data_IF_208650859965
#
_entry.id   IF_208650859965
#
_cell.length_a   1.000
_cell.length_b   1.000
_cell.length_c   1.000
_cell.angle_alpha   90.00
_cell.angle_beta   90.00
_cell.angle_gamma   90.00
#
_symmetry.space_group_name_H-M   'P 1'
#
loop_
_entity.id
_entity.type
_entity.pdbx_description
1 polymer ?
#
# COMPACT_ATOMS: atom_id res chain seq x y z
N UNK A 1 61.32 -18.25 -48.35
CA UNK A 1 59.42 -17.86 -48.24
C UNK A 1 59.05 -18.25 -47.46
N UNK A 2 58.83 -17.55 -46.33
CA UNK A 2 57.95 -18.49 -44.92
C UNK A 2 56.70 -17.36 -44.62
N UNK A 3 55.76 -17.77 -45.14
CA UNK A 3 54.52 -17.44 -45.16
C UNK A 3 54.16 -17.27 -43.66
N UNK A 4 54.02 -16.33 -42.81
CA UNK A 4 53.51 -16.30 -41.39
C UNK A 4 51.78 -16.30 -41.23
N UNK A 5 51.41 -17.12 -41.00
CA UNK A 5 50.05 -17.41 -40.65
C UNK A 5 49.83 -16.95 -39.18
N UNK A 6 49.47 -15.47 -39.20
CA UNK A 6 48.99 -15.27 -37.67
C UNK A 6 47.33 -15.38 -37.38
N UNK A 7 46.93 -16.42 -36.53
CA UNK A 7 46.25 -16.37 -36.19
C UNK A 7 45.24 -15.36 -35.22
N UNK A 8 44.33 -14.62 -35.66
CA UNK A 8 43.82 -13.25 -35.19
C UNK A 8 42.85 -14.08 -33.85
N UNK A 9 42.98 -14.10 -32.70
CA UNK A 9 41.98 -14.54 -31.34
C UNK A 9 41.26 -13.66 -31.30
N UNK A 10 40.28 -13.95 -31.55
CA UNK A 10 38.84 -13.56 -31.87
C UNK A 10 38.43 -13.36 -29.80
N UNK A 11 38.59 -12.59 -29.02
CA UNK A 11 38.21 -12.63 -27.86
C UNK A 11 36.72 -12.10 -27.61
N UNK A 12 36.15 -13.17 -26.97
CA UNK A 12 34.31 -13.13 -27.44
C UNK A 12 34.16 -12.31 -25.90
N UNK A 13 33.79 -11.46 -25.45
CA UNK A 13 33.46 -10.75 -24.73
C UNK A 13 32.02 -10.92 -24.47
N UNK A 14 31.54 -12.30 -23.35
CA UNK A 14 30.55 -12.19 -22.48
C UNK A 14 29.96 -11.58 -21.91
N UNK A 15 29.28 -10.79 -22.40
CA UNK A 15 28.70 -9.35 -21.28
C UNK A 15 27.39 -10.43 -20.60
N UNK A 16 27.75 -10.68 -19.35
CA UNK A 16 26.16 -11.13 -18.62
C UNK A 16 25.35 -10.47 -18.51
N UNK A 17 24.00 -11.15 -19.12
CA UNK A 17 23.12 -10.60 -19.21
C UNK A 17 22.20 -10.51 -17.77
N UNK A 18 22.30 -9.60 -16.97
CA UNK A 18 21.64 -9.32 -15.72
C UNK A 18 20.27 -9.06 -16.15
N UNK A 19 19.96 -10.60 -15.97
CA UNK A 19 17.99 -10.65 -15.92
C UNK A 19 18.08 -10.61 -14.14
N UNK A 20 17.44 -9.13 -14.65
CA UNK A 20 16.92 -8.18 -13.99
C UNK A 20 15.22 -9.06 -13.13
N UNK A 21 15.31 -9.46 -11.93
CA UNK A 21 13.95 -10.88 -12.11
C UNK A 21 13.25 -9.09 -11.24
N UNK A 22 12.09 -8.47 -12.25
CA UNK A 22 11.05 -7.88 -11.95
C UNK A 22 10.15 -8.89 -10.84
N UNK A 23 10.24 -8.93 -9.51
CA UNK A 23 9.25 -9.68 -8.97
C UNK A 23 7.22 -8.74 -9.59
N UNK A 24 7.09 -9.28 -10.01
CA UNK A 24 5.38 -9.19 -9.70
C UNK A 24 4.90 -9.69 -8.62
N UNK A 25 5.17 -8.96 -7.44
CA UNK A 25 4.37 -9.23 -6.61
C UNK A 25 2.87 -8.48 -6.76
N UNK A 26 2.04 -9.53 -6.96
CA UNK A 26 0.56 -9.01 -6.88
C UNK A 26 -0.13 -8.28 -6.16
N UNK A 27 -0.61 -6.79 -5.95
CA UNK A 27 -0.79 -5.73 -5.17
C UNK A 27 -0.59 -4.76 -5.58
N UNK A 28 -1.37 -3.57 -5.72
CA UNK A 28 -0.94 -1.95 -5.71
C UNK A 28 0.00 -1.76 -4.45
N UNK A 29 1.08 -0.57 -5.09
CA UNK A 29 1.62 -0.67 -3.72
C UNK A 29 0.94 0.37 -2.79
N UNK A 30 1.14 -0.11 -1.00
CA UNK A 30 0.44 0.41 -0.12
C UNK A 30 -0.70 0.46 -0.13
N UNK A 31 -1.27 -1.29 -0.73
CA UNK A 31 -2.86 -1.65 -0.09
C UNK A 31 -3.19 -2.05 0.99
N UNK A 32 -4.15 -2.12 1.72
CA UNK A 32 -4.65 -2.30 2.37
C UNK A 32 -6.12 -3.30 2.25
N UNK A 33 -6.06 -4.48 2.27
CA UNK A 33 -7.24 -5.04 2.11
C UNK A 33 -7.82 -5.20 3.61
N UNK A 34 -9.79 -5.04 2.94
CA UNK A 34 -10.57 -5.05 4.62
C UNK A 34 -11.16 -6.85 4.39
N UNK A 35 -10.99 -7.20 5.61
CA UNK A 35 -11.45 -8.87 5.56
C UNK A 35 -12.91 -8.61 6.52
N UNK A 36 -13.73 -9.02 6.09
CA UNK A 36 -14.85 -9.44 7.12
C UNK A 36 -15.42 -8.62 8.02
N UNK A 37 -14.51 -8.54 8.62
CA UNK A 37 -14.29 -7.88 10.12
C UNK A 37 -12.86 -7.45 11.06
N UNK A 38 -11.94 -6.98 9.73
CA UNK A 38 -10.63 -6.63 10.25
C UNK A 38 -10.03 -6.71 8.86
N UNK A 39 -8.93 -5.31 9.11
CA UNK A 39 -8.02 -5.09 8.00
C UNK A 39 -6.92 -6.36 8.11
N UNK A 40 -6.27 -6.69 6.60
CA UNK A 40 -5.39 -7.71 6.92
C UNK A 40 -3.92 -7.54 7.66
N UNK A 41 -3.50 -6.57 7.38
CA UNK A 41 -2.69 -5.97 8.03
C UNK A 41 -3.18 -5.32 9.48
N UNK A 42 -2.11 -4.96 10.38
CA UNK A 42 -2.47 -4.62 12.00
C UNK A 42 -1.68 -2.57 11.50
N UNK A 43 -0.64 -2.82 10.79
CA UNK A 43 0.10 -1.55 10.33
C UNK A 43 0.42 -1.40 8.90
N UNK A 44 0.68 0.41 8.58
CA UNK A 44 1.24 0.64 7.20
C UNK A 44 2.34 1.43 7.32
N UNK A 45 3.33 1.35 6.85
CA UNK A 45 4.41 2.74 6.60
C UNK A 45 4.43 3.73 5.36
N UNK A 46 3.70 4.66 4.81
CA UNK A 46 3.93 5.50 3.88
C UNK A 46 4.39 7.02 4.04
N UNK A 47 4.97 7.92 3.13
CA UNK A 47 5.37 9.00 2.72
C UNK A 47 4.36 9.96 2.89
N UNK A 48 4.87 10.78 3.67
CA UNK A 48 3.51 12.29 3.31
C UNK A 48 2.94 12.50 1.70
N UNK A 49 1.96 12.89 1.47
CA UNK A 49 1.54 12.90 -0.22
C UNK A 49 1.19 12.05 -0.67
N UNK A 50 1.50 10.08 -0.34
CA UNK A 50 1.22 8.65 -1.18
C UNK A 50 0.31 8.49 -0.17
N UNK A 51 -0.73 7.48 -1.61
CA UNK A 51 -2.29 7.47 -1.07
C UNK A 51 -1.65 6.04 -0.06
N UNK A 52 -2.80 5.75 0.11
CA UNK A 52 -3.27 3.99 0.68
C UNK A 52 -4.63 3.40 -0.01
N UNK A 53 -3.85 2.21 -1.03
CA UNK A 53 -4.97 1.85 -1.37
C UNK A 53 -5.95 0.66 -0.48
N UNK A 54 -7.58 1.14 -0.28
CA UNK A 54 -7.86 0.48 0.43
C UNK A 54 -8.94 -0.18 -0.45
N UNK A 55 -9.14 -1.77 -0.26
CA UNK A 55 -9.81 -2.69 -1.12
C UNK A 55 -10.83 -3.02 -0.09
N UNK A 56 -12.19 -3.32 -0.63
CA UNK A 56 -12.74 -4.18 -0.04
C UNK A 56 -13.00 -5.38 -0.71
N UNK A 57 -12.47 -6.48 -0.92
CA UNK A 57 -12.50 -7.51 -1.61
C UNK A 57 -14.49 -8.71 -1.37
N UNK A 58 -14.47 -8.76 -2.41
CA UNK A 58 -16.00 -9.58 -2.88
C UNK A 58 -16.26 -10.24 -1.56
N UNK A 59 -15.50 -10.59 -0.68
CA UNK A 59 -15.40 -11.42 0.51
C UNK A 59 -16.00 -10.63 1.90
N UNK A 60 -15.62 -9.27 1.91
CA UNK A 60 -15.36 -8.12 3.05
C UNK A 60 -16.55 -8.07 3.62
N UNK A 61 -17.47 -7.88 2.73
CA UNK A 61 -18.83 -7.09 3.35
C UNK A 61 -18.76 -5.65 3.18
N UNK A 62 -19.55 -4.82 4.44
CA UNK A 62 -19.53 -3.03 4.66
C UNK A 62 -18.64 -3.07 5.61
N UNK A 63 -18.34 -1.98 5.39
CA UNK A 63 -17.34 -1.47 6.37
C UNK A 63 -17.50 0.55 6.37
N UNK A 64 -17.57 1.00 7.71
CA UNK A 64 -17.78 2.38 7.71
C UNK A 64 -16.52 2.75 8.31
N UNK A 65 -15.91 3.60 7.83
CA UNK A 65 -14.09 3.74 8.39
C UNK A 65 -13.82 5.38 8.43
N UNK A 66 -12.94 5.22 9.35
CA UNK A 66 -12.76 7.35 9.71
C UNK A 66 -11.20 6.76 10.48
N UNK A 67 -10.34 8.16 10.62
CA UNK A 67 -9.75 7.98 11.74
C UNK A 67 -10.40 8.36 12.96
N UNK A 68 -9.93 7.72 13.94
CA UNK A 68 -10.30 7.55 15.28
C UNK A 68 -9.76 6.34 16.31
N UNK A 69 -10.57 5.72 17.46
CA UNK A 69 -10.42 5.33 18.23
C UNK A 69 -11.81 3.97 19.00
N UNK A 70 -11.38 2.81 18.79
CA UNK A 70 -11.93 1.83 18.72
C UNK A 70 -12.94 1.19 17.82
N UNK A 71 -14.34 2.12 18.26
CA UNK A 71 -15.76 2.02 17.11
C UNK A 71 -16.12 3.95 17.05
N UNK A 72 -15.38 4.96 17.34
CA UNK A 72 -15.34 6.22 17.19
C UNK A 72 -14.58 6.67 16.22
N UNK A 73 -15.08 7.79 15.20
CA UNK A 73 -14.46 8.64 14.69
C UNK A 73 -13.52 9.85 15.83
N UNK A 74 -12.55 9.72 15.42
CA UNK A 74 -12.18 11.18 16.08
C UNK A 74 -11.15 11.69 15.84
N UNK A 75 -11.62 13.12 14.94
CA UNK A 75 -11.30 14.00 14.28
C UNK A 75 -9.25 13.63 14.87
N UNK A 76 -8.40 14.24 13.96
CA UNK A 76 -7.02 14.37 14.21
C UNK A 76 -6.42 15.14 13.15
N UNK A 77 -5.74 16.29 13.67
CA UNK A 77 -4.64 17.49 12.69
C UNK A 77 -4.07 16.33 11.96
N UNK A 78 -4.05 16.55 10.48
CA UNK A 78 -3.36 16.41 9.32
C UNK A 78 -3.95 15.04 8.92
N UNK A 79 -4.60 14.18 9.20
CA UNK A 79 -5.34 13.27 8.85
C UNK A 79 -6.48 13.67 7.41
N UNK A 80 -6.19 12.85 6.28
CA UNK A 80 -6.49 12.96 5.08
C UNK A 80 -7.96 13.46 5.38
N UNK A 81 -8.59 14.24 4.59
CA UNK A 81 -9.95 14.89 4.99
C UNK A 81 -11.14 14.46 4.69
N UNK A 82 -11.10 12.63 4.42
CA UNK A 82 -12.04 12.02 3.79
C UNK A 82 -12.28 10.89 4.63
N UNK A 83 -10.94 10.79 5.87
CA UNK A 83 -11.67 10.18 6.83
C UNK A 83 -11.73 10.64 8.24
N UNK A 84 -11.43 11.76 8.25
CA UNK A 84 -11.44 13.00 9.33
C UNK A 84 -12.96 13.59 9.29
N UNK A 85 -13.35 12.80 9.42
CA UNK A 85 -15.18 12.89 9.52
C UNK A 85 -15.72 12.47 10.83
N UNK A 86 -16.54 12.88 10.62
CA UNK A 86 -17.16 12.30 12.38
C UNK A 86 -18.56 11.03 11.95
N UNK A 87 -18.73 10.76 10.38
CA UNK A 87 -19.57 9.56 10.17
C UNK A 87 -19.09 8.89 9.44
N UNK A 88 -17.48 9.04 9.53
CA UNK A 88 -16.72 8.00 8.59
C UNK A 88 -17.31 8.04 6.77
N UNK A 89 -16.51 6.88 5.93
CA UNK A 89 -16.85 6.52 4.66
C UNK A 89 -17.39 5.47 4.64
N UNK A 90 -18.38 5.20 3.97
CA UNK A 90 -18.70 3.42 3.59
C UNK A 90 -17.94 3.35 2.62
N UNK A 91 -17.52 1.72 2.31
CA UNK A 91 -17.17 0.94 1.75
C UNK A 91 -18.28 -0.44 1.97
N UNK A 92 -18.58 -1.06 0.48
CA UNK A 92 -19.44 -1.96 0.36
C UNK A 92 -18.71 -2.89 -0.49
N UNK A 93 -18.92 -4.11 -0.19
CA UNK A 93 -17.84 -5.24 -1.48
C UNK A 93 -17.55 -4.68 -2.59
N UNK A 94 -16.47 -4.83 -3.05
CA UNK A 94 -15.55 -4.53 -4.36
C UNK A 94 -15.47 -3.16 -4.17
N UNK A 95 -15.54 -2.33 -3.27
CA UNK A 95 -15.50 -0.81 -2.96
C UNK A 95 -13.65 -0.74 -3.22
N UNK A 96 -13.22 -0.05 -3.83
CA UNK A 96 -11.62 0.37 -3.54
C UNK A 96 -11.35 1.66 -3.91
N UNK A 97 -10.51 2.21 -3.01
CA UNK A 97 -10.67 3.94 -2.34
C UNK A 97 -8.75 4.38 -2.82
N UNK A 98 -8.38 5.07 -3.28
CA UNK A 98 -7.01 5.61 -2.89
C UNK A 98 -7.13 7.09 -2.29
N UNK A 99 -6.84 7.29 -0.87
CA UNK A 99 -6.88 8.02 0.29
C UNK A 99 -5.50 8.14 0.16
N UNK A 100 -5.00 9.98 -0.01
CA UNK A 100 -3.76 10.40 0.24
C UNK A 100 -3.69 10.50 1.72
N UNK A 101 -2.76 10.67 2.25
CA UNK A 101 -2.39 11.50 3.74
C UNK A 101 -1.25 12.28 3.31
N UNK A 102 -1.43 13.86 3.44
CA UNK A 102 -0.81 14.74 3.05
C UNK A 102 0.17 14.78 3.97
N UNK A 103 0.10 14.56 5.40
CA UNK A 103 0.99 15.44 6.56
C UNK A 103 1.24 13.88 7.24
N UNK A 104 2.36 13.88 7.63
CA UNK A 104 3.65 12.86 8.62
C UNK A 104 3.01 12.57 10.05
N UNK A 105 3.02 12.28 10.44
CA UNK A 105 2.32 11.92 11.66
C UNK A 105 1.54 10.17 11.63
N UNK A 106 0.99 9.67 12.91
CA UNK A 106 0.63 8.36 13.51
C UNK A 106 -1.00 8.69 13.26
N UNK A 107 -2.21 8.02 12.81
CA UNK A 107 -3.10 8.10 12.02
C UNK A 107 -3.57 6.37 12.26
N UNK A 108 -5.02 6.63 13.74
CA UNK A 108 -5.46 5.11 13.75
C UNK A 108 -6.52 5.05 12.56
N UNK A 109 -6.63 4.21 11.65
CA UNK A 109 -7.67 4.19 10.98
C UNK A 109 -8.72 3.26 11.55
N UNK A 110 -9.97 3.30 11.93
CA UNK A 110 -10.90 2.00 12.31
C UNK A 110 -12.57 1.98 12.27
N UNK A 111 -12.64 1.16 11.63
CA UNK A 111 -13.90 0.68 11.39
C UNK A 111 -15.20 1.10 12.32
N UNK A 112 -16.22 1.29 12.11
CA UNK A 112 -17.72 1.86 13.16
C UNK A 112 -18.25 0.64 13.49
N UNK A 113 -18.18 -0.32 12.89
CA UNK A 113 -19.19 -1.07 12.81
C UNK A 113 -18.55 -2.56 12.76
N UNK A 114 -17.17 -2.72 13.27
CA UNK A 114 -16.71 -3.99 13.85
C UNK A 114 -15.51 -3.61 14.87
N UNK A 115 -16.08 -3.70 15.84
CA UNK A 115 -14.82 -3.49 16.83
C UNK A 115 -13.65 -4.50 16.69
N UNK A 116 -12.53 -4.06 17.12
CA UNK A 116 -11.04 -4.21 16.70
C UNK A 116 -10.56 -3.66 15.25
N UNK A 117 -11.92 -3.44 14.20
CA UNK A 117 -10.90 -3.71 12.58
C UNK A 117 -10.19 -2.33 12.74
N UNK A 118 -8.65 -2.51 13.33
CA UNK A 118 -8.32 -1.02 13.25
C UNK A 118 -6.71 -1.15 12.55
N UNK A 119 -6.09 -0.32 12.17
CA UNK A 119 -5.05 -0.01 11.13
C UNK A 119 -4.45 0.89 11.33
N UNK A 120 -2.91 1.05 11.83
CA UNK A 120 -2.14 1.98 12.82
C UNK A 120 -1.06 2.28 11.03
N UNK A 121 -1.49 3.75 10.55
CA UNK A 121 -1.01 4.68 9.46
C UNK A 121 0.62 5.12 10.04
N UNK A 122 1.38 4.96 9.89
CA UNK A 122 2.91 6.01 9.91
C UNK A 122 2.89 6.68 8.39
N UNK A 123 2.83 7.75 8.91
CA UNK A 123 2.99 8.64 7.93
C UNK A 123 4.19 9.28 7.86
N UNK A 124 5.77 9.18 6.73
CA UNK A 124 6.90 9.35 7.05
C UNK A 124 7.31 11.15 6.34
N UNK A 125 8.24 11.94 6.43
CA UNK A 125 8.36 13.21 5.93
C UNK A 125 9.02 13.11 5.09
#
# INVERSE_FOLDING_TARGET
MRVGKRLGALSGFLLPLAFVLVGCGGGAANEVDMGVAAFQQTSITIKAGEAIHFVDPASGGTHVICVGKDVNCVQQAGAPDELNTADGITFNTGDVRDIVFPTAGTYDVICTIHPGMEITVTVTS
#
